data_IF_339805408112
#
_entry.id   IF_339805408112
#
_cell.length_a   1.000
_cell.length_b   1.000
_cell.length_c   1.000
_cell.angle_alpha   90.00
_cell.angle_beta   90.00
_cell.angle_gamma   90.00
#
_symmetry.space_group_name_H-M   'P 1'
#
loop_
_entity.id
_entity.type
_entity.pdbx_description
1 polymer ?
#
# COMPACT_ATOMS: atom_id res chain seq x y z
N UNK A 1 -6.27 -10.32 12.05
CA UNK A 1 -5.90 -10.77 11.96
C UNK A 1 -4.33 -11.14 12.53
N UNK A 2 -4.17 -11.80 13.18
CA UNK A 2 -2.55 -11.39 13.83
C UNK A 2 -1.92 -12.75 14.12
N UNK A 3 -0.56 -12.88 13.60
CA UNK A 3 0.23 -14.25 13.44
C UNK A 3 1.23 -14.48 15.32
N UNK A 4 1.39 -13.15 15.40
CA UNK A 4 2.35 -13.12 16.57
C UNK A 4 1.42 -13.44 17.98
N UNK A 5 2.02 -14.75 18.55
CA UNK A 5 0.87 -15.16 19.95
C UNK A 5 0.52 -13.86 20.95
N UNK A 6 1.79 -13.09 21.41
CA UNK A 6 1.58 -12.31 21.99
C UNK A 6 0.88 -10.75 21.55
N UNK A 7 1.35 -10.92 20.32
CA UNK A 7 0.28 -9.57 19.60
C UNK A 7 -1.52 -9.79 19.77
N UNK A 8 -1.33 -11.12 19.25
CA UNK A 8 -2.85 -11.89 19.26
C UNK A 8 -3.61 -11.84 20.38
N UNK A 9 -2.72 -12.25 21.88
CA UNK A 9 -3.25 -11.84 23.06
C UNK A 9 -3.90 -10.96 23.53
N UNK A 10 -2.93 -9.57 23.17
CA UNK A 10 -3.97 -8.24 23.12
C UNK A 10 -4.40 -8.32 22.10
N UNK A 11 -4.77 -8.26 21.30
CA UNK A 11 -6.25 -8.22 20.10
C UNK A 11 -6.70 -8.40 20.81
N UNK A 12 -6.78 -9.57 21.00
CA UNK A 12 -8.13 -10.29 21.97
C UNK A 12 -8.38 -9.70 23.20
N UNK A 13 -7.69 -9.15 24.04
CA UNK A 13 -8.10 -8.60 24.98
C UNK A 13 -8.83 -7.22 24.42
N UNK A 14 -8.65 -6.33 23.26
CA UNK A 14 -8.93 -4.98 22.72
C UNK A 14 -10.61 -5.35 22.45
N UNK A 15 -10.48 -6.67 21.92
CA UNK A 15 -11.77 -6.66 20.93
C UNK A 15 -12.52 -7.68 21.64
N UNK A 16 -12.45 -7.42 23.16
CA UNK A 16 -13.10 -9.07 23.87
C UNK A 16 -15.18 -8.59 24.20
N UNK A 17 -15.07 -7.09 24.00
CA UNK A 17 -16.68 -6.92 24.20
C UNK A 17 -17.13 -6.32 22.75
N UNK A 18 -16.72 -6.49 21.38
CA UNK A 18 -17.37 -6.72 20.27
C UNK A 18 -17.39 -7.83 19.38
N UNK A 19 -18.77 -8.40 19.54
CA UNK A 19 -19.70 -9.64 19.41
C UNK A 19 -19.41 -9.93 17.81
N UNK A 20 -19.23 -8.67 17.22
CA UNK A 20 -19.35 -8.70 15.35
C UNK A 20 -17.61 -8.92 15.07
N UNK A 21 -16.86 -8.40 15.81
CA UNK A 21 -15.25 -8.69 15.13
C UNK A 21 -14.71 -10.66 15.48
N UNK A 22 -14.76 -11.12 14.69
CA UNK A 22 -13.75 -12.12 14.11
C UNK A 22 -12.41 -12.18 14.56
N UNK A 23 -11.60 -12.65 15.27
CA UNK A 23 -10.36 -12.73 15.38
C UNK A 23 -9.34 -13.90 15.25
N UNK A 24 -8.78 -14.01 13.78
CA UNK A 24 -8.31 -14.79 13.68
C UNK A 24 -6.72 -14.59 14.21
N UNK A 25 -5.89 -16.23 14.67
CA UNK A 25 -4.50 -16.58 14.85
C UNK A 25 -3.96 -16.86 14.07
N UNK A 26 -3.59 -16.17 12.85
CA UNK A 26 -2.80 -17.11 11.66
C UNK A 26 -1.88 -16.34 10.92
N UNK A 27 -0.83 -16.67 10.82
CA UNK A 27 -0.11 -16.12 9.31
C UNK A 27 -0.80 -16.28 7.75
N UNK A 28 -1.06 -15.16 7.58
CA UNK A 28 -1.21 -14.99 5.86
C UNK A 28 -0.41 -15.49 5.18
N UNK A 29 -1.21 -16.68 4.15
CA UNK A 29 -0.32 -16.81 2.95
C UNK A 29 -0.49 -17.04 1.55
N UNK A 30 -0.17 -16.50 0.45
CA UNK A 30 -0.39 -16.66 -0.72
C UNK A 30 -1.81 -17.29 -1.22
N UNK A 31 -2.04 -18.64 -0.56
CA UNK A 31 -2.66 -19.06 -1.03
C UNK A 31 -3.45 -20.71 -0.24
N UNK A 32 -4.73 -20.89 -0.02
CA UNK A 32 -5.11 -22.03 1.06
C UNK A 32 -6.22 -21.10 1.73
N UNK A 33 -6.57 -21.84 2.79
CA UNK A 33 -6.83 -21.50 3.71
C UNK A 33 -7.12 -20.65 4.73
N UNK A 34 -5.38 -20.10 4.99
CA UNK A 34 -4.91 -18.85 5.31
C UNK A 34 -4.51 -17.26 4.36
N UNK A 35 -4.76 -17.90 3.40
CA UNK A 35 -4.70 -16.51 2.28
C UNK A 35 -6.20 -15.77 2.78
N UNK A 36 -5.54 -14.59 2.27
CA UNK A 36 -6.77 -13.80 2.19
C UNK A 36 -8.13 -14.03 1.58
N UNK A 37 -8.19 -14.90 0.50
CA UNK A 37 -9.47 -15.28 -0.29
C UNK A 37 -10.30 -16.35 0.46
N UNK A 38 -9.24 -16.90 1.57
CA UNK A 38 -9.54 -18.46 2.37
C UNK A 38 -10.33 -17.97 3.59
N UNK A 39 -9.79 -16.92 4.11
CA UNK A 39 -9.99 -15.77 5.43
C UNK A 39 -11.45 -15.60 5.34
N UNK A 40 -11.54 -14.77 4.11
CA UNK A 40 -12.95 -14.23 3.71
C UNK A 40 -13.73 -15.39 3.44
N UNK A 41 -13.50 -16.17 3.04
CA UNK A 41 -14.80 -17.50 2.67
C UNK A 41 -15.02 -17.89 3.76
N UNK A 42 -14.08 -18.27 5.08
CA UNK A 42 -14.44 -18.93 6.38
C UNK A 42 -15.43 -17.72 7.26
N UNK A 43 -15.31 -16.57 7.25
CA UNK A 43 -15.91 -15.91 7.74
C UNK A 43 -16.65 -14.51 7.44
N UNK A 44 -17.06 -14.49 6.38
CA UNK A 44 -17.81 -13.49 5.45
C UNK A 44 -18.46 -14.27 4.28
N UNK A 45 -18.90 -15.82 3.79
CA UNK A 45 -19.10 -16.62 2.87
C UNK A 45 -20.22 -15.67 2.19
N UNK A 46 -21.17 -14.98 3.00
CA UNK A 46 -22.33 -13.88 2.68
C UNK A 46 -22.32 -12.77 2.39
N UNK A 47 -20.97 -11.97 2.64
CA UNK A 47 -21.10 -10.47 2.60
C UNK A 47 -19.86 -9.85 1.77
N UNK A 48 -20.50 -9.15 0.85
CA UNK A 48 -18.84 -8.51 0.18
C UNK A 48 -18.14 -7.96 0.83
N UNK A 49 -16.77 -7.83 1.15
CA UNK A 49 -15.73 -7.18 1.60
C UNK A 49 -15.77 -5.90 1.35
N UNK A 50 -16.04 -4.71 2.36
CA UNK A 50 -16.39 -3.34 1.69
C UNK A 50 -14.89 -2.33 1.87
N UNK A 51 -14.00 -3.22 3.03
CA UNK A 51 -12.94 -2.84 2.78
C UNK A 51 -11.74 -3.90 3.08
N UNK A 52 -10.09 -3.88 3.12
CA UNK A 52 -9.17 -4.67 3.20
C UNK A 52 -8.53 -3.55 3.48
N UNK A 53 -7.89 -3.94 4.29
CA UNK A 53 -6.55 -3.21 5.17
C UNK A 53 -5.08 -4.03 5.62
N UNK A 54 -4.33 -3.87 5.11
CA UNK A 54 -2.96 -4.56 4.89
C UNK A 54 -1.87 -3.89 5.15
N UNK A 55 -1.37 -4.75 6.76
CA UNK A 55 0.01 -3.80 7.16
C UNK A 55 0.46 -5.18 7.58
N UNK A 56 1.66 -5.28 7.17
CA UNK A 56 2.12 -6.98 7.10
C UNK A 56 3.56 -6.61 6.63
N UNK A 57 4.11 -5.57 7.54
CA UNK A 57 6.16 -5.32 7.34
C UNK A 57 6.64 -6.21 6.29
N UNK A 58 6.06 -4.82 5.63
CA UNK A 58 7.15 -5.16 3.57
C UNK A 58 6.51 -6.25 2.49
N UNK A 59 5.16 -6.75 3.51
CA UNK A 59 4.74 -7.90 2.18
C UNK A 59 3.48 -7.72 1.98
N UNK A 60 2.75 -6.33 2.36
CA UNK A 60 1.52 -5.44 1.99
C UNK A 60 1.26 -5.87 0.35
N UNK A 61 2.67 -5.81 -0.49
CA UNK A 61 2.22 -5.98 -2.31
C UNK A 61 2.27 -7.27 -3.03
N UNK A 62 3.22 -8.01 -2.31
CA UNK A 62 2.85 -9.39 -2.14
C UNK A 62 1.74 -9.81 -1.79
N UNK A 63 0.92 -9.74 -0.64
CA UNK A 63 0.17 -10.11 -0.17
C UNK A 63 -1.29 -9.83 -1.13
N UNK A 64 -1.18 -8.37 -1.74
CA UNK A 64 -2.17 -7.62 -2.18
C UNK A 64 -2.24 -8.47 -3.81
N UNK A 65 -1.14 -8.76 -4.16
CA UNK A 65 -0.91 -9.91 -5.43
C UNK A 65 -1.16 -10.94 -5.73
N UNK A 66 -2.01 -11.81 -4.06
CA UNK A 66 -2.49 -12.82 -4.10
C UNK A 66 -4.04 -12.72 -4.30
N UNK A 67 -4.42 -11.67 -4.66
CA UNK A 67 -5.99 -11.43 -5.13
C UNK A 67 -6.34 -11.53 -6.49
N UNK A 68 -5.20 -11.76 -7.40
CA UNK A 68 -4.99 -11.64 -8.69
C UNK A 68 -5.68 -13.43 -9.07
N UNK A 69 -6.63 -13.49 -9.98
CA UNK A 69 -7.46 -14.58 -10.24
C UNK A 69 -9.00 -14.68 -9.17
N UNK A 70 -8.72 -13.86 -8.36
CA UNK A 70 -9.64 -14.25 -6.67
C UNK A 70 -10.86 -13.03 -7.15
N UNK A 71 -11.74 -13.64 -8.02
CA UNK A 71 -13.40 -13.27 -8.40
C UNK A 71 -13.68 -13.32 -7.24
N UNK A 72 -14.11 -13.90 -6.15
CA UNK A 72 -14.83 -14.02 -4.61
C UNK A 72 -14.56 -12.88 -3.56
N UNK A 73 -13.20 -12.20 -3.96
CA UNK A 73 -12.95 -11.44 -2.96
C UNK A 73 -12.19 -10.41 -3.48
N UNK A 74 -13.52 -9.04 -3.55
CA UNK A 74 -13.46 -7.82 -4.50
C UNK A 74 -13.93 -6.81 -3.53
N UNK A 75 -12.98 -6.55 -2.81
CA UNK A 75 -13.53 -5.08 -1.68
C UNK A 75 -13.40 -3.91 -2.15
N UNK A 76 -14.24 -3.50 -1.91
CA UNK A 76 -14.82 -1.71 -2.75
C UNK A 76 -13.78 -0.90 -2.04
N UNK A 77 -12.63 -1.04 -1.00
CA UNK A 77 -11.59 -0.08 -0.62
C UNK A 77 -10.94 -0.96 -0.25
N UNK A 78 -9.00 -0.95 -0.98
CA UNK A 78 -8.18 -1.89 -0.08
C UNK A 78 -7.03 -0.32 0.36
N UNK A 79 -6.75 -0.53 1.44
CA UNK A 79 -5.47 -0.11 2.22
C UNK A 79 -4.61 -0.75 2.08
N UNK A 80 -3.34 -0.34 1.87
CA UNK A 80 -1.85 -1.24 1.68
C UNK A 80 -0.74 -0.29 2.21
N UNK A 81 -0.18 -0.88 3.36
CA UNK A 81 0.85 0.29 3.71
C UNK A 81 2.09 0.07 2.57
N UNK A 82 2.97 1.10 2.56
CA UNK A 82 3.71 1.85 1.75
C UNK A 82 5.16 2.53 2.24
N UNK A 83 5.07 2.94 3.54
CA UNK A 83 5.80 3.93 4.33
C UNK A 83 6.90 4.83 3.42
N UNK A 84 6.34 4.64 2.17
CA UNK A 84 7.50 6.33 1.43
C UNK A 84 8.78 5.50 1.36
N UNK A 85 9.18 4.77 1.58
CA UNK A 85 10.79 4.99 1.97
C UNK A 85 11.72 4.69 0.85
N UNK A 86 11.23 3.83 0.08
CA UNK A 86 11.84 3.97 -1.59
C UNK A 86 11.22 4.70 -2.67
N UNK A 87 12.10 5.35 -3.77
CA UNK A 87 11.58 6.05 -4.64
C UNK A 87 10.52 5.81 -5.12
N UNK A 88 9.42 6.87 -5.21
CA UNK A 88 7.90 6.43 -5.08
C UNK A 88 7.68 6.13 -6.68
N UNK A 89 8.09 6.24 -8.16
CA UNK A 89 8.49 6.50 -9.36
C UNK A 89 9.45 5.17 -9.64
N UNK A 90 9.59 4.29 -9.00
CA UNK A 90 10.69 3.26 -8.86
C UNK A 90 10.10 2.33 -9.77
N UNK A 91 10.44 1.71 -11.26
CA UNK A 91 9.79 0.70 -11.67
C UNK A 91 10.31 -0.71 -11.57
N UNK A 92 11.22 -0.78 -10.91
CA UNK A 92 11.47 -2.17 -10.27
C UNK A 92 10.89 -2.73 -9.18
N UNK A 93 10.40 -4.22 -8.91
CA UNK A 93 9.91 -4.22 -8.16
C UNK A 93 10.96 -5.39 -7.09
N UNK A 94 11.42 -4.92 -5.93
CA UNK A 94 12.01 -5.42 -4.93
C UNK A 94 11.97 -6.52 -4.77
N UNK A 95 12.96 -7.32 -4.35
CA UNK A 95 12.72 -8.84 -4.20
C UNK A 95 12.00 -8.98 -3.01
N UNK A 96 11.81 -10.29 -2.79
CA UNK A 96 10.85 -10.66 -1.73
C UNK A 96 12.11 -11.11 -0.30
N UNK A 97 13.27 -11.19 -0.52
CA UNK A 97 13.92 -11.00 0.61
C UNK A 97 14.47 -9.73 1.02
N UNK A 98 14.50 -9.10 0.07
CA UNK A 98 14.34 -7.12 0.28
C UNK A 98 12.93 -6.92 1.24
N UNK A 99 11.71 -7.47 0.66
CA UNK A 99 10.61 -7.00 1.29
C UNK A 99 10.49 -7.49 2.70
N UNK A 100 10.76 -8.90 2.66
CA UNK A 100 10.89 -9.66 4.31
C UNK A 100 12.01 -8.24 5.18
N UNK A 101 12.76 -7.41 5.08
CA UNK A 101 13.35 -6.37 5.85
C UNK A 101 12.40 -5.49 6.18
N UNK A 102 11.10 -5.58 5.73
CA UNK A 102 10.11 -4.25 6.25
C UNK A 102 10.33 -3.64 5.25
N UNK A 103 10.90 -3.72 4.02
CA UNK A 103 10.75 -3.01 2.60
C UNK A 103 9.80 -2.62 2.33
N UNK A 104 8.92 -1.94 1.73
CA UNK A 104 7.79 -1.90 0.70
C UNK A 104 8.14 -1.43 -0.72
N UNK A 105 7.34 -1.74 -1.51
CA UNK A 105 7.48 -1.55 -3.01
C UNK A 105 7.02 0.08 -3.19
N UNK A 106 7.68 0.36 -3.99
CA UNK A 106 7.34 1.79 -4.89
C UNK A 106 5.64 1.89 -4.97
N UNK A 107 5.58 3.05 -4.71
CA UNK A 107 3.85 3.61 -5.26
C UNK A 107 3.52 3.46 -6.86
N UNK A 108 4.89 3.42 -7.54
CA UNK A 108 4.28 2.96 -9.01
C UNK A 108 4.01 1.82 -9.00
N UNK A 109 4.95 0.81 -8.35
CA UNK A 109 4.23 -0.50 -8.34
C UNK A 109 3.06 -1.03 -7.99
N UNK A 110 2.84 -0.17 -6.76
CA UNK A 110 1.43 -0.84 -5.97
C UNK A 110 0.68 -0.26 -7.52
N UNK A 111 0.41 1.25 -7.97
CA UNK A 111 -0.22 1.42 -8.94
C UNK A 111 -0.29 0.38 -10.07
N UNK A 112 0.35 0.04 -10.54
CA UNK A 112 0.20 -0.90 -11.94
C UNK A 112 -0.33 -2.16 -11.11
N UNK A 113 0.01 -2.78 -9.79
CA UNK A 113 -0.70 -3.62 -9.01
C UNK A 113 -2.20 -3.48 -9.55
N UNK A 114 -2.79 -2.50 -8.66
CA UNK A 114 -4.22 -2.14 -8.65
C UNK A 114 -4.71 -1.79 -9.92
N UNK A 115 -4.05 -1.23 -10.90
CA UNK A 115 -4.68 -1.57 -12.70
C UNK A 115 -5.06 -2.80 -12.78
N UNK A 116 -4.01 -3.96 -12.51
CA UNK A 116 -4.14 -5.41 -12.68
C UNK A 116 -5.16 -5.70 -12.02
N UNK A 117 -5.87 -5.45 -11.05
CA UNK A 117 -6.74 -6.07 -9.90
C UNK A 117 -8.14 -5.20 -10.36
N UNK A 118 -7.72 -4.27 -11.43
CA UNK A 118 -9.25 -3.44 -11.50
C UNK A 118 -9.33 -2.36 -9.84
N UNK A 119 -8.49 -1.94 -9.75
CA UNK A 119 -8.40 -0.79 -9.18
C UNK A 119 -7.82 0.49 -9.35
N UNK A 120 -7.87 1.56 -8.91
CA UNK A 120 -7.55 2.90 -8.96
C UNK A 120 -7.08 3.54 -7.81
N UNK A 121 -5.49 3.61 -7.73
CA UNK A 121 -5.34 4.37 -6.62
C UNK A 121 -5.40 5.85 -6.39
N UNK A 122 -6.44 6.27 -5.56
CA UNK A 122 -6.74 6.90 -5.40
C UNK A 122 -6.26 8.62 -4.28
N UNK A 123 -5.29 7.55 -3.37
CA UNK A 123 -5.28 8.40 -2.55
C UNK A 123 -3.43 7.16 -1.80
N UNK A 124 -2.46 8.93 -0.96
CA UNK A 124 -1.64 8.00 -0.69
C UNK A 124 -0.96 8.48 0.47
N UNK A 125 -1.16 8.11 1.57
CA UNK A 125 -0.52 8.90 2.75
C UNK A 125 0.36 7.80 3.71
N UNK A 126 1.69 7.23 3.06
CA UNK A 126 2.23 6.45 3.40
C UNK A 126 1.36 4.97 3.03
N UNK A 127 0.09 5.25 3.04
CA UNK A 127 -0.71 3.72 2.88
C UNK A 127 -1.13 4.25 1.51
N UNK A 128 -0.89 3.04 0.76
CA UNK A 128 -1.53 3.22 -0.68
C UNK A 128 -3.30 2.85 -0.63
N UNK A 129 -3.97 3.65 -0.98
CA UNK A 129 -5.53 3.65 -0.72
C UNK A 129 -5.73 3.51 -2.16
N UNK A 130 -6.81 2.36 -2.68
CA UNK A 130 -7.13 1.90 -3.75
C UNK A 130 -8.92 1.87 -4.03
N UNK A 131 -9.66 2.16 -4.70
CA UNK A 131 -11.05 2.28 -5.00
C UNK A 131 -10.77 1.56 -5.97
N UNK A 132 -12.19 0.61 -5.96
CA UNK A 132 -12.16 -0.24 -6.68
C UNK A 132 -12.91 0.53 -7.88
N UNK A 133 -12.27 0.42 -9.01
CA UNK A 133 -12.44 1.04 -10.42
C UNK A 133 -13.99 1.62 -11.01
N UNK A 134 -15.17 0.52 -10.91
CA UNK A 134 -16.21 0.16 -11.16
C UNK A 134 -17.55 1.60 -10.36
N UNK A 135 -16.40 2.35 -9.13
CA UNK A 135 -16.85 2.90 -7.92
C UNK A 135 -16.62 4.54 -8.07
N UNK A 136 -15.36 4.28 -9.16
CA UNK A 136 -14.93 5.63 -9.18
C UNK A 136 -16.04 6.95 -9.76
N UNK A 137 -16.88 6.54 -10.48
CA UNK A 137 -17.64 7.81 -11.35
C UNK A 137 -18.68 8.19 -10.48
N UNK A 138 -18.81 7.30 -9.37
CA UNK A 138 -20.27 7.46 -8.14
C UNK A 138 -19.61 8.50 -6.98
N UNK A 139 -17.56 8.70 -7.19
CA UNK A 139 -17.32 9.33 -5.95
C UNK A 139 -17.40 10.54 -6.75
N UNK A 140 -16.47 10.68 -8.06
CA UNK A 140 -16.56 11.68 -8.87
C UNK A 140 -17.57 12.70 -8.76
N UNK A 141 -18.87 12.44 -9.27
CA UNK A 141 -20.13 12.87 -9.52
C UNK A 141 -20.55 13.59 -7.82
N UNK A 142 -20.03 13.04 -6.63
CA UNK A 142 -20.19 13.62 -4.99
C UNK A 142 -19.20 14.61 -4.89
N UNK A 143 -17.67 14.57 -5.19
CA UNK A 143 -16.82 15.29 -4.93
C UNK A 143 -16.25 16.53 -5.57
N UNK A 144 -16.05 16.28 -7.20
CA UNK A 144 -15.37 16.34 -8.11
C UNK A 144 -13.73 15.92 -8.25
N UNK A 145 -13.05 15.95 -9.21
CA UNK A 145 -11.62 15.82 -8.83
C UNK A 145 -11.06 14.66 -8.53
N UNK A 146 -11.74 13.56 -7.67
CA UNK A 146 -11.24 12.42 -7.59
C UNK A 146 -11.47 11.03 -8.49
N UNK A 147 -10.01 11.87 -9.31
CA UNK A 147 -9.90 10.85 -11.06
C UNK A 147 -8.79 10.09 -10.65
N UNK A 148 -8.06 9.48 -11.86
CA UNK A 148 -6.96 8.49 -11.68
C UNK A 148 -5.67 9.44 -11.93
N UNK A 149 -4.79 9.73 -10.62
CA UNK A 149 -3.43 10.26 -10.14
C UNK A 149 -2.20 9.61 -10.93
N UNK A 150 -1.41 10.41 -11.37
CA UNK A 150 -0.17 9.62 -11.85
C UNK A 150 0.24 9.73 -10.11
N UNK A 151 1.47 8.80 -9.95
CA UNK A 151 2.20 8.67 -8.70
C UNK A 151 3.12 9.80 -8.14
N UNK A 152 3.14 10.67 -9.14
CA UNK A 152 4.11 12.24 -8.87
C UNK A 152 3.39 13.24 -7.99
N UNK A 153 2.13 12.60 -8.55
CA UNK A 153 0.76 14.22 -7.99
C UNK A 153 0.25 13.37 -6.68
N UNK A 154 0.30 12.13 -6.88
CA UNK A 154 0.05 11.35 -5.25
C UNK A 154 0.91 11.50 -4.32
N UNK A 155 2.17 11.20 -4.62
CA UNK A 155 3.19 11.79 -3.33
C UNK A 155 3.48 13.42 -3.05
N UNK A 156 3.17 14.13 -4.69
CA UNK A 156 3.53 15.46 -3.92
C UNK A 156 2.12 15.96 -3.27
N UNK A 157 1.01 15.10 -3.29
CA UNK A 157 0.22 15.63 -2.34
C UNK A 157 0.21 14.82 -0.72
N UNK A 158 1.01 13.74 -0.82
CA UNK A 158 0.87 13.63 0.91
C UNK A 158 2.43 14.33 1.16
N UNK A 159 2.84 14.93 0.69
CA UNK A 159 4.28 15.60 1.31
C UNK A 159 2.94 16.92 1.45
N UNK A 160 2.20 17.51 1.08
CA UNK A 160 1.69 18.70 1.71
C UNK A 160 0.66 18.33 2.65
N UNK A 161 0.20 17.35 2.80
CA UNK A 161 -0.98 16.80 3.93
C UNK A 161 0.03 16.44 5.10
N UNK A 162 1.15 15.57 4.85
CA UNK A 162 2.02 14.93 5.76
C UNK A 162 3.42 15.06 5.76
N UNK A 163 3.93 15.92 5.69
CA UNK A 163 5.42 16.43 5.28
C UNK A 163 5.83 16.00 6.51
N UNK A 164 5.42 16.07 7.81
CA UNK A 164 6.06 15.47 9.09
C UNK A 164 6.66 14.36 9.35
N UNK A 165 5.57 13.45 8.90
CA UNK A 165 5.69 12.30 9.14
C UNK A 165 6.52 11.39 8.03
N UNK A 166 6.12 12.30 6.67
CA UNK A 166 6.74 11.25 5.62
C UNK A 166 8.44 11.74 6.00
N UNK A 167 8.96 13.20 5.98
CA UNK A 167 10.10 13.04 6.53
C UNK A 167 10.85 12.85 7.45
N UNK A 168 9.65 12.65 8.26
CA UNK A 168 10.72 11.49 9.57
C UNK A 168 10.64 10.14 9.15
N UNK A 169 9.70 9.42 7.85
CA UNK A 169 9.75 7.83 7.78
C UNK A 169 11.14 8.41 6.84
N UNK A 170 11.08 8.65 5.86
CA UNK A 170 12.41 8.70 4.91
C UNK A 170 13.77 8.97 5.82
N UNK A 171 13.97 9.92 6.92
CA UNK A 171 15.16 9.89 8.04
C UNK A 171 14.76 8.81 8.83
N UNK A 172 13.87 8.10 8.93
CA UNK A 172 14.49 7.09 10.16
C UNK A 172 15.05 5.63 8.82
N UNK A 173 14.38 6.01 7.59
CA UNK A 173 14.58 4.60 6.71
C UNK A 173 16.27 5.04 6.43
N UNK A 174 16.67 6.19 6.61
CA UNK A 174 18.00 6.99 6.52
C UNK A 174 19.23 6.44 7.56
N UNK A 175 18.01 6.47 8.77
CA UNK A 175 19.23 6.59 10.35
C UNK A 175 19.46 4.74 10.84
N UNK A 176 18.08 4.02 10.24
CA UNK A 176 17.96 2.52 10.30
C UNK A 176 18.79 2.09 9.51
N UNK A 177 19.22 2.12 8.52
CA UNK A 177 20.39 1.34 7.25
C UNK A 177 21.26 1.05 8.27
N UNK A 178 21.43 -0.58 8.00
CA UNK A 178 22.69 -1.00 7.87
C UNK A 178 23.38 -0.78 6.68
N UNK A 179 24.73 -0.46 6.56
CA UNK A 179 25.46 0.10 5.44
C UNK A 179 25.12 -0.87 4.56
N UNK A 180 24.86 -2.03 4.83
CA UNK A 180 24.51 -3.12 3.69
C UNK A 180 23.25 -2.61 2.90
N UNK A 181 21.79 -2.13 3.44
CA UNK A 181 20.73 -1.88 3.07
C UNK A 181 21.05 -1.04 2.43
N UNK A 182 21.54 0.24 2.07
CA UNK A 182 21.74 1.03 0.94
C UNK A 182 22.57 1.02 0.39
N UNK A 183 23.54 -0.20 0.36
CA UNK A 183 24.32 -0.35 -0.78
C UNK A 183 23.26 -1.56 -1.85
N UNK A 184 22.87 -2.30 -1.02
CA UNK A 184 21.70 -2.86 -2.31
C UNK A 184 20.81 -1.86 -2.49
N UNK A 185 20.07 -1.00 -2.17
CA UNK A 185 19.13 0.25 -2.72
C UNK A 185 20.04 1.13 -3.81
N UNK A 186 21.47 1.56 -3.66
CA UNK A 186 22.41 2.05 -4.55
C UNK A 186 22.80 1.16 -5.59
N UNK A 187 23.15 0.05 -4.84
CA UNK A 187 23.62 -0.75 -5.95
C UNK A 187 22.54 -1.29 -7.18
N UNK A 188 21.25 -1.53 -7.02
CA UNK A 188 20.16 -1.64 -7.34
C UNK A 188 19.70 -0.67 -8.15
N UNK A 189 19.16 0.40 -7.88
CA UNK A 189 18.79 1.49 -8.33
C UNK A 189 19.33 3.14 -7.61
N UNK A 190 20.44 2.92 -7.83
CA UNK A 190 21.25 4.35 -7.61
C UNK A 190 21.32 4.88 -6.02
N UNK A 191 22.04 6.13 -5.87
CA UNK A 191 21.80 6.70 -4.77
C UNK A 191 20.47 8.26 -5.10
N UNK A 192 19.64 7.24 -3.82
CA UNK A 192 17.74 8.04 -3.57
C UNK A 192 18.53 9.39 -2.56
N UNK A 193 18.74 10.68 -3.45
CA UNK A 193 18.05 11.77 -3.03
C UNK A 193 16.95 11.74 -3.29
N UNK A 194 16.29 11.45 -1.78
CA UNK A 194 14.99 11.29 -1.50
C UNK A 194 14.65 13.18 -1.17
N UNK A 195 15.29 13.95 -2.32
CA UNK A 195 14.82 15.54 -2.33
C UNK A 195 13.60 15.64 -1.78
N UNK A 196 12.87 15.81 -0.59
CA UNK A 196 11.65 15.95 -0.35
C UNK A 196 11.41 17.64 -0.43
N UNK A 197 12.53 18.79 -1.37
CA UNK A 197 11.82 19.71 -1.55
C UNK A 197 10.20 19.84 -2.73
N UNK A 198 9.61 20.40 -2.21
CA UNK A 198 8.19 20.62 -2.31
C UNK A 198 7.79 20.72 -4.10
N UNK A 199 8.80 21.98 -4.25
CA UNK A 199 9.02 22.55 -5.67
C UNK A 199 9.17 21.52 -6.87
N UNK A 200 10.41 20.70 -6.60
CA UNK A 200 11.33 19.35 -7.34
C UNK A 200 10.04 18.41 -7.79
N UNK A 201 9.11 18.22 -6.86
CA UNK A 201 7.92 17.14 -6.66
C UNK A 201 6.66 17.84 -7.50
N UNK A 202 6.36 19.53 -6.93
CA UNK A 202 5.21 19.93 -7.79
C UNK A 202 5.43 20.04 -9.41
N UNK A 203 6.79 20.25 -9.60
CA UNK A 203 7.26 20.59 -11.42
C UNK A 203 7.14 19.19 -11.96
N UNK A 204 7.46 17.87 -11.24
CA UNK A 204 7.61 16.66 -11.26
C UNK A 204 5.82 16.01 -11.84
N UNK A 205 5.32 16.33 -10.94
CA UNK A 205 3.80 16.14 -10.87
C UNK A 205 2.94 16.83 -12.16
N UNK A 206 3.35 18.21 -12.32
CA UNK A 206 2.53 19.13 -13.14
C UNK A 206 2.75 18.36 -14.95
N UNK A 207 4.95 17.70 -15.08
CA UNK A 207 5.28 17.11 -15.69
C UNK A 207 4.56 15.94 -16.54
N UNK A 208 3.82 15.00 -15.56
CA UNK A 208 3.50 13.94 -15.25
C UNK A 208 1.80 14.28 -16.34
N UNK A 209 1.51 14.72 -15.74
CA UNK A 209 -0.06 15.54 -16.47
C UNK A 209 0.04 16.13 -17.54
N UNK A 210 1.06 16.85 -17.68
CA UNK A 210 1.12 17.21 -19.66
C UNK A 210 1.27 16.54 -20.29
N UNK A 211 1.75 15.35 -20.00
CA UNK A 211 2.45 14.03 -20.51
C UNK A 211 1.34 12.98 -20.82
N UNK A 212 0.49 12.70 -19.91
CA UNK A 212 -0.57 11.99 -19.57
C UNK A 212 -1.72 12.47 -21.17
N UNK A 213 -1.84 13.62 -21.14
CA UNK A 213 -3.15 14.39 -21.86
C UNK A 213 -2.41 14.52 -23.40
N UNK A 214 -1.72 14.23 -24.26
CA UNK A 214 -1.25 13.81 -25.35
C UNK A 214 -1.04 12.18 -26.03
#
# INVERSE_FOLDING_TARGET
VEAEEAKFATLRANYRNLPQVALVHTTVVGEGPSSIAGLVEAHSPTSSVQMLSIDVDGLDFELLSTLKGTRNVRPEVIVAESNAFVRPDLKSKLGMETAMTNMQQSLWNFQQLGVELGYTLVCFTQNAIFLRTDLLPKLEKRQGGVGPRGVKRLYFEALLVNWNDMQRNVNLTRRGRMEGLVSAEEKEFGVFEADLDLEVWRRRAEAEEQSASV
#
